data_IF_637456385150
#
_entry.id   IF_637456385150
#
_cell.length_a   1.000
_cell.length_b   1.000
_cell.length_c   1.000
_cell.angle_alpha   90.00
_cell.angle_beta   90.00
_cell.angle_gamma   90.00
#
_symmetry.space_group_name_H-M   'P 1'
#
loop_
_entity.id
_entity.type
_entity.pdbx_description
1 polymer ?
#
# COMPACT_ATOMS: atom_id res chain seq x y z
N UNK A 1 -13.32 4.67 -7.12
CA UNK A 1 -12.89 3.95 -6.47
C UNK A 1 -12.29 3.76 -5.15
N UNK A 2 -13.25 4.34 -4.31
CA UNK A 2 -12.34 4.87 -2.95
C UNK A 2 -11.74 3.64 -1.82
N UNK A 3 -10.48 3.31 -1.44
CA UNK A 3 -9.96 2.07 -1.21
C UNK A 3 -9.90 2.88 0.77
N UNK A 4 -10.80 2.38 1.34
CA UNK A 4 -11.35 2.75 2.76
C UNK A 4 -10.59 1.79 3.63
N UNK A 5 -9.96 0.42 3.50
CA UNK A 5 -8.95 -0.54 4.24
C UNK A 5 -7.82 -0.35 4.01
N UNK A 6 -7.18 0.21 5.31
CA UNK A 6 -5.80 0.13 6.06
C UNK A 6 -5.26 -1.33 6.69
N UNK A 7 -4.18 -1.15 6.07
CA UNK A 7 -3.52 -2.69 7.56
C UNK A 7 -1.93 -1.55 8.38
N UNK A 8 -1.82 -1.87 9.55
CA UNK A 8 -1.21 -1.19 10.44
C UNK A 8 0.30 -2.36 10.13
N UNK A 9 1.32 -1.68 9.79
CA UNK A 9 2.57 -2.58 8.92
C UNK A 9 3.07 -3.17 10.21
N UNK A 10 3.25 -2.67 11.95
CA UNK A 10 3.47 -3.31 12.93
C UNK A 10 2.55 -4.50 13.27
N UNK A 11 1.32 -3.88 13.86
CA UNK A 11 0.37 -5.06 14.04
C UNK A 11 -0.29 -5.94 13.41
N UNK A 12 -0.04 -5.72 11.96
CA UNK A 12 -0.60 -6.39 11.08
C UNK A 12 -2.32 -6.39 10.96
N UNK A 13 -2.73 -5.70 11.80
CA UNK A 13 -4.48 -4.91 12.40
C UNK A 13 -4.95 -4.06 11.36
N UNK A 14 -6.13 -4.56 10.50
CA UNK A 14 -6.69 -3.99 9.42
C UNK A 14 -7.98 -2.68 10.43
N UNK A 15 -7.79 -1.87 9.63
CA UNK A 15 -8.53 -0.43 10.42
C UNK A 15 -8.37 0.79 9.03
N UNK A 16 -9.59 1.69 9.30
CA UNK A 16 -10.57 2.25 8.81
C UNK A 16 -9.82 3.75 8.68
N UNK A 17 -8.90 3.75 9.42
CA UNK A 17 -8.44 5.31 10.27
C UNK A 17 -6.80 5.25 9.62
N UNK A 18 -6.20 6.59 9.71
CA UNK A 18 -4.94 6.43 9.63
C UNK A 18 -4.10 6.36 10.43
N UNK A 19 -4.27 6.36 11.57
CA UNK A 19 -3.66 5.94 12.65
C UNK A 19 -4.17 4.72 13.41
N UNK A 20 -3.02 3.71 13.56
CA UNK A 20 -3.45 2.20 14.20
C UNK A 20 -3.88 2.41 16.07
N UNK A 21 -4.63 2.48 16.71
CA UNK A 21 -5.11 2.55 18.18
C UNK A 21 -4.09 1.78 19.60
N UNK A 22 -3.36 1.31 18.15
CA UNK A 22 -2.57 0.29 19.67
C UNK A 22 -1.31 0.34 19.07
N UNK A 23 -0.50 0.27 17.86
CA UNK A 23 0.88 0.84 17.04
C UNK A 23 1.17 2.10 17.30
N UNK A 24 -0.08 3.03 17.14
CA UNK A 24 -0.08 4.64 17.20
C UNK A 24 0.37 4.89 15.41
N UNK A 25 1.05 3.87 14.94
CA UNK A 25 1.97 3.73 13.42
C UNK A 25 0.68 4.31 12.45
N UNK A 26 1.37 5.05 11.51
CA UNK A 26 0.48 5.65 10.31
C UNK A 26 0.36 3.97 9.62
N UNK A 27 -1.22 3.66 9.15
CA UNK A 27 -1.46 2.65 8.11
C UNK A 27 -1.61 2.42 6.97
N UNK A 28 -0.81 1.66 6.25
CA UNK A 28 -0.99 1.62 4.77
C UNK A 28 -2.08 0.77 3.89
N UNK A 29 -2.76 1.63 3.04
CA UNK A 29 -3.55 1.09 2.20
C UNK A 29 -3.34 -0.17 2.06
N UNK A 30 -4.24 -1.27 2.01
CA UNK A 30 -4.00 -2.86 1.77
C UNK A 30 -4.00 -3.37 -0.14
N UNK A 31 -4.87 -2.12 -0.43
CA UNK A 31 -5.20 -2.28 -2.08
C UNK A 31 -4.26 -2.23 -2.96
N UNK A 32 -3.29 -3.55 -3.92
CA UNK A 32 -2.46 -3.12 -4.91
C UNK A 32 -2.49 -2.04 -5.58
N UNK A 33 -1.72 -1.58 -6.28
CA UNK A 33 -1.61 -0.62 -7.57
C UNK A 33 -2.46 -1.19 -8.64
N UNK A 34 -3.43 -1.10 -9.01
CA UNK A 34 -3.84 -1.28 -10.52
C UNK A 34 -2.66 -1.47 -11.35
N UNK A 35 -3.02 -2.80 -12.00
CA UNK A 35 -2.47 -3.30 -13.07
C UNK A 35 -2.90 -2.52 -14.62
N UNK A 36 -2.13 -2.32 -15.47
CA UNK A 36 -2.46 -1.89 -16.93
C UNK A 36 -1.02 -3.02 -17.63
N UNK A 37 -2.06 -3.53 -18.26
CA UNK A 37 -0.89 -4.09 -19.57
C UNK A 37 -0.26 -3.61 -20.43
N UNK A 38 -1.01 -1.94 -21.06
CA UNK A 38 0.07 -0.93 -21.17
C UNK A 38 0.81 -0.35 -20.46
N UNK A 39 2.18 -0.83 -19.61
CA UNK A 39 2.71 -0.09 -18.43
C UNK A 39 4.12 0.98 -18.95
N UNK A 40 3.66 2.01 -19.04
CA UNK A 40 4.59 3.08 -19.88
C UNK A 40 5.63 3.14 -19.19
N UNK A 41 5.68 2.79 -18.01
CA UNK A 41 6.97 2.91 -16.56
C UNK A 41 7.19 1.44 -16.25
N UNK A 42 7.04 0.84 -16.99
CA UNK A 42 7.58 -1.06 -16.41
C UNK A 42 9.21 -0.85 -15.86
N UNK A 43 9.98 -0.66 -17.42
CA UNK A 43 11.24 -0.62 -17.09
C UNK A 43 11.38 0.46 -15.80
N UNK A 44 11.14 1.66 -15.39
CA UNK A 44 11.88 2.13 -14.18
C UNK A 44 11.22 1.52 -12.88
N UNK A 45 10.07 0.54 -13.14
CA UNK A 45 9.80 -0.05 -11.74
C UNK A 45 10.62 -1.53 -11.87
N UNK A 46 10.95 -1.94 -12.77
CA UNK A 46 11.83 -3.29 -12.67
C UNK A 46 13.49 -2.20 -12.19
N UNK A 47 13.76 -1.37 -12.82
CA UNK A 47 15.25 -1.08 -12.35
C UNK A 47 15.07 -0.72 -10.74
N UNK A 48 14.15 0.12 -10.20
CA UNK A 48 13.93 0.27 -8.71
C UNK A 48 13.75 -1.02 -8.11
N UNK A 49 13.09 -2.00 -8.71
CA UNK A 49 12.88 -3.26 -7.32
C UNK A 49 14.41 -3.84 -7.36
N UNK A 50 15.36 -3.86 -8.52
CA UNK A 50 17.31 -4.47 -8.50
C UNK A 50 17.88 -4.18 -7.83
N UNK A 51 17.59 -2.62 -7.02
CA UNK A 51 18.72 -2.17 -6.55
C UNK A 51 18.29 -2.84 -5.02
#
# INVERSE_FOLDING_TARGET
MRFQLRKCTKCKKYTLKDTCKECSDKTVSVHPAKFSPDDKYLRYRIAEKNK
#
